data_IF_743303502631
#
_entry.id   IF_743303502631
#
_cell.length_a   1.000
_cell.length_b   1.000
_cell.length_c   1.000
_cell.angle_alpha   90.00
_cell.angle_beta   90.00
_cell.angle_gamma   90.00
#
_symmetry.space_group_name_H-M   'P 1'
#
loop_
_entity.id
_entity.type
_entity.pdbx_description
1 polymer ?
#
# COMPACT_ATOMS: atom_id res chain seq x y z
N UNK A 1 -5.95 17.49 -43.73
CA UNK A 1 -6.25 19.03 -43.04
C UNK A 1 -6.07 19.46 -41.87
N UNK A 2 -5.22 20.52 -42.28
CA UNK A 2 -4.65 21.32 -40.65
C UNK A 2 -5.85 21.87 -40.00
N UNK A 3 -6.11 22.04 -39.00
CA UNK A 3 -7.22 22.54 -38.31
C UNK A 3 -6.37 23.49 -37.62
N UNK A 4 -6.21 24.69 -38.58
CA UNK A 4 -4.94 25.87 -37.56
C UNK A 4 -5.95 26.17 -35.80
N UNK A 5 -4.93 25.57 -35.31
CA UNK A 5 -5.49 26.22 -33.76
C UNK A 5 -5.16 27.72 -33.62
N UNK A 6 -5.79 28.62 -33.50
CA UNK A 6 -5.52 29.89 -33.55
C UNK A 6 -5.88 29.81 -31.58
N UNK A 7 -4.94 29.62 -30.81
CA UNK A 7 -4.75 29.99 -29.62
C UNK A 7 -5.01 31.49 -29.72
N UNK A 8 -5.88 32.35 -29.19
CA UNK A 8 -6.51 33.22 -28.36
C UNK A 8 -5.86 33.36 -27.32
N UNK A 9 -4.50 34.11 -27.14
CA UNK A 9 -3.38 34.14 -25.61
C UNK A 9 -3.62 35.14 -24.61
N UNK A 10 -4.91 35.94 -24.75
CA UNK A 10 -5.44 36.84 -23.83
C UNK A 10 -5.62 37.12 -22.77
N UNK A 11 -6.03 35.94 -21.84
CA UNK A 11 -6.73 35.49 -20.65
C UNK A 11 -6.40 34.67 -19.58
N UNK A 12 -4.99 34.02 -19.93
CA UNK A 12 -4.24 32.99 -18.92
C UNK A 12 -2.87 33.77 -18.08
N UNK A 13 -3.20 33.79 -17.36
CA UNK A 13 -1.91 33.60 -16.36
C UNK A 13 -1.04 32.73 -16.20
N UNK A 14 -0.15 32.66 -17.87
CA UNK A 14 0.87 31.43 -17.64
C UNK A 14 1.60 31.39 -15.70
N UNK A 15 1.26 30.24 -15.75
CA UNK A 15 1.59 29.06 -14.36
C UNK A 15 2.73 28.07 -15.00
N UNK A 16 2.50 27.24 -13.53
CA UNK A 16 3.39 25.81 -14.42
C UNK A 16 2.73 25.07 -15.13
N UNK A 17 1.64 24.80 -14.88
CA UNK A 17 0.74 23.98 -15.76
C UNK A 17 0.05 24.36 -16.97
N UNK A 18 0.61 25.58 -17.56
CA UNK A 18 -0.33 25.80 -18.45
C UNK A 18 -0.69 25.23 -19.98
N UNK A 19 0.99 24.63 -19.78
CA UNK A 19 1.19 23.94 -21.31
C UNK A 19 0.33 22.27 -20.90
N UNK A 20 0.38 22.12 -19.86
CA UNK A 20 -0.77 21.04 -19.89
C UNK A 20 -1.43 21.09 -19.91
N UNK A 21 -2.53 22.24 -19.38
CA UNK A 21 -4.13 22.78 -19.88
C UNK A 21 -4.44 22.39 -21.52
N UNK A 22 -2.91 22.53 -22.46
CA UNK A 22 -3.33 22.26 -23.60
C UNK A 22 -3.81 21.05 -24.46
N UNK A 23 -3.73 20.48 -23.54
CA UNK A 23 -4.36 18.51 -23.29
C UNK A 23 -5.96 18.43 -23.48
N UNK A 24 -6.41 18.40 -24.57
CA UNK A 24 -7.99 18.65 -25.12
C UNK A 24 -8.99 18.06 -23.72
N UNK A 25 -8.29 16.66 -23.00
CA UNK A 25 -8.77 16.04 -21.94
C UNK A 25 -8.49 16.36 -20.44
N UNK A 26 -7.77 17.14 -20.16
CA UNK A 26 -6.79 17.52 -19.29
C UNK A 26 -7.61 18.01 -18.45
N UNK A 27 -7.48 18.01 -16.82
CA UNK A 27 -7.90 18.68 -15.84
C UNK A 27 -7.24 18.92 -14.76
N UNK A 28 -6.37 20.01 -14.33
CA UNK A 28 -5.32 20.66 -13.42
C UNK A 28 -6.45 20.38 -12.07
N UNK A 29 -7.76 20.64 -11.71
CA UNK A 29 -8.12 20.99 -10.66
C UNK A 29 -8.49 19.13 -10.29
N UNK A 30 -9.15 18.45 -10.85
CA UNK A 30 -8.77 16.70 -10.72
C UNK A 30 -7.67 16.34 -10.03
N UNK A 31 -6.34 16.67 -10.69
CA UNK A 31 -4.62 16.46 -10.21
C UNK A 31 -5.06 17.04 -8.51
N UNK A 32 -5.23 18.25 -8.97
CA UNK A 32 -4.95 19.21 -7.70
C UNK A 32 -5.47 18.29 -6.68
N UNK A 33 -7.00 17.93 -6.50
CA UNK A 33 -7.66 16.95 -5.91
C UNK A 33 -7.54 15.77 -4.68
N UNK A 34 -6.63 15.22 -5.98
CA UNK A 34 -6.32 13.61 -5.85
C UNK A 34 -5.15 13.48 -4.55
N UNK A 35 -5.52 12.52 -4.25
CA UNK A 35 -4.69 12.05 -2.91
C UNK A 35 -4.09 10.34 -3.68
N UNK A 36 -2.76 10.53 -4.06
CA UNK A 36 -1.54 8.92 -4.42
C UNK A 36 -1.46 8.76 -3.33
N UNK A 37 -1.05 7.50 -2.83
CA UNK A 37 0.01 6.49 -2.19
C UNK A 37 0.83 6.44 -3.04
N UNK A 38 2.31 6.15 -2.78
CA UNK A 38 3.42 5.95 -3.77
C UNK A 38 3.82 4.71 -2.35
N UNK A 39 4.23 3.57 -2.87
CA UNK A 39 4.34 2.72 -1.90
C UNK A 39 5.94 1.93 -2.33
N UNK A 40 7.16 2.33 -1.60
CA UNK A 40 8.56 2.07 -2.26
C UNK A 40 9.10 3.37 -2.60
N UNK A 41 10.32 4.39 -1.51
CA UNK A 41 10.80 5.35 -1.93
C UNK A 41 12.49 5.31 -3.21
N UNK A 42 12.39 3.46 -3.50
CA UNK A 42 13.55 3.21 -3.94
C UNK A 42 13.78 4.00 -5.64
N UNK A 43 14.05 3.33 -6.07
CA UNK A 43 14.43 3.68 -8.01
C UNK A 43 12.97 4.30 -8.64
N UNK A 44 12.36 3.55 -8.86
CA UNK A 44 10.75 3.85 -9.43
C UNK A 44 10.44 4.75 -8.63
N UNK A 45 10.01 4.50 -7.05
CA UNK A 45 9.67 5.54 -6.25
C UNK A 45 9.96 6.71 -6.44
N UNK A 46 11.37 7.45 -6.63
CA UNK A 46 11.91 8.38 -7.12
C UNK A 46 11.72 9.11 -7.53
N UNK A 47 11.24 8.37 -9.16
CA UNK A 47 10.58 8.53 -10.36
C UNK A 47 8.87 8.90 -10.15
N UNK A 48 8.67 8.13 -9.59
CA UNK A 48 7.00 8.15 -9.59
C UNK A 48 6.92 9.65 -8.82
N UNK A 49 6.98 9.46 -7.54
CA UNK A 49 7.46 11.26 -6.53
C UNK A 49 7.28 12.31 -7.32
N UNK A 50 8.94 12.55 -8.36
CA UNK A 50 9.37 13.28 -9.65
C UNK A 50 8.02 13.76 -10.57
N UNK A 51 7.66 12.64 -11.04
CA UNK A 51 6.52 12.65 -11.94
C UNK A 51 4.96 13.21 -11.33
N UNK A 52 4.62 12.59 -10.32
CA UNK A 52 3.48 13.40 -9.23
C UNK A 52 3.51 14.67 -9.00
N UNK A 53 4.80 14.53 -8.28
CA UNK A 53 5.36 16.24 -8.12
C UNK A 53 4.87 17.68 -9.03
N UNK A 54 5.57 17.41 -10.64
CA UNK A 54 5.44 18.12 -11.82
C UNK A 54 4.15 18.52 -12.68
N UNK A 55 4.03 17.26 -12.04
CA UNK A 55 2.23 17.09 -12.84
C UNK A 55 1.19 17.92 -11.60
N UNK A 56 1.65 18.31 -10.60
CA UNK A 56 0.73 18.97 -9.43
C UNK A 56 -0.43 18.47 -8.55
N UNK A 57 0.01 17.03 -8.30
CA UNK A 57 -0.91 16.01 -7.43
C UNK A 57 -1.07 16.17 -6.24
N UNK A 58 -2.28 16.85 -5.37
CA UNK A 58 -2.46 17.63 -4.72
C UNK A 58 -1.74 17.13 -3.44
N UNK A 59 -2.19 15.62 -3.07
CA UNK A 59 -1.59 15.02 -1.76
C UNK A 59 -0.93 13.70 -2.26
N UNK A 60 0.42 13.47 -1.89
CA UNK A 60 1.23 12.59 -1.94
C UNK A 60 1.58 11.73 -0.48
N UNK A 61 1.29 10.53 -0.15
CA UNK A 61 1.55 9.78 1.05
C UNK A 61 3.05 8.74 0.73
N UNK A 62 3.79 9.09 1.50
CA UNK A 62 5.07 7.69 0.66
C UNK A 62 5.22 7.42 2.28
N UNK A 63 5.56 5.85 1.48
CA UNK A 63 5.62 4.40 2.53
C UNK A 63 7.20 4.01 2.18
N UNK A 64 7.83 4.19 2.90
CA UNK A 64 9.26 3.45 2.60
C UNK A 64 9.93 3.29 4.19
N UNK A 65 10.46 2.33 4.93
CA UNK A 65 10.64 2.22 5.62
C UNK A 65 12.50 2.37 5.99
N UNK A 66 13.14 2.04 4.72
CA UNK A 66 14.25 2.72 4.58
C UNK A 66 15.03 3.34 4.95
N UNK A 67 16.44 3.41 5.16
CA UNK A 67 17.27 4.47 4.92
C UNK A 67 18.07 4.79 3.90
N UNK A 68 18.68 5.67 3.21
CA UNK A 68 19.36 6.01 2.17
C UNK A 68 20.60 5.37 2.24
N UNK A 69 21.01 4.57 1.49
CA UNK A 69 22.62 4.45 1.34
C UNK A 69 23.08 4.61 -0.07
N UNK A 70 24.74 5.11 0.04
CA UNK A 70 25.14 5.66 -0.95
C UNK A 70 24.98 4.76 -2.44
N UNK A 71 24.76 3.57 -2.63
CA UNK A 71 24.14 2.66 -3.49
C UNK A 71 22.93 3.35 -4.32
N UNK A 72 22.21 3.71 -3.27
CA UNK A 72 21.16 4.38 -4.47
C UNK A 72 21.27 5.64 -4.60
N UNK A 73 22.30 6.12 -4.82
CA UNK A 73 22.23 7.56 -5.53
C UNK A 73 22.53 7.55 -6.99
N UNK A 74 23.28 6.30 -7.33
CA UNK A 74 22.81 6.04 -9.07
C UNK A 74 21.81 6.23 -9.57
N UNK A 75 20.68 6.12 -9.15
CA UNK A 75 19.37 5.69 -9.36
C UNK A 75 17.94 6.55 -8.74
N UNK A 76 18.46 7.46 -7.67
CA UNK A 76 17.37 8.43 -6.95
C UNK A 76 17.71 9.52 -7.05
N UNK A 77 16.83 10.12 -8.14
CA UNK A 77 17.17 11.53 -8.28
C UNK A 77 16.76 12.34 -7.38
N UNK A 78 15.65 12.04 -6.32
CA UNK A 78 15.17 13.10 -5.24
C UNK A 78 16.70 12.93 -3.84
N UNK A 79 17.77 11.96 -3.79
CA UNK A 79 18.66 11.98 -2.97
C UNK A 79 19.77 12.65 -3.31
N UNK A 80 20.82 13.21 -2.74
CA UNK A 80 21.86 13.99 -2.31
C UNK A 80 22.77 13.03 -1.25
N UNK A 81 23.97 12.96 -1.73
CA UNK A 81 25.79 12.42 -0.87
C UNK A 81 25.30 12.72 0.64
N UNK A 82 24.50 14.01 1.07
CA UNK A 82 24.45 14.26 2.32
C UNK A 82 23.29 14.00 3.11
N UNK A 83 22.55 13.42 2.41
CA UNK A 83 21.06 12.42 2.93
C UNK A 83 21.07 10.88 3.43
N UNK A 84 22.37 10.52 3.16
CA UNK A 84 22.85 9.56 3.32
C UNK A 84 22.42 8.73 4.78
N UNK A 85 21.56 7.76 5.52
CA UNK A 85 21.69 7.72 6.36
C UNK A 85 19.55 8.25 7.15
N UNK A 86 19.43 9.00 6.16
CA UNK A 86 18.43 9.34 6.89
C UNK A 86 17.07 8.53 6.06
N UNK A 87 15.76 8.74 6.77
CA UNK A 87 15.06 7.99 5.65
C UNK A 87 14.47 8.71 4.75
N UNK A 88 14.68 7.43 3.45
CA UNK A 88 13.70 7.22 1.93
C UNK A 88 12.83 8.11 2.11
N UNK A 89 11.58 7.84 2.53
CA UNK A 89 10.45 8.58 2.50
C UNK A 89 10.31 10.16 3.38
N UNK A 90 11.14 10.51 3.94
CA UNK A 90 11.13 12.28 4.62
C UNK A 90 11.49 12.73 3.91
N UNK A 91 12.77 12.71 3.27
CA UNK A 91 14.08 13.22 2.22
C UNK A 91 12.97 13.33 0.79
N UNK A 92 11.90 12.12 0.50
CA UNK A 92 11.14 12.32 -0.70
C UNK A 92 10.43 12.84 -0.63
N UNK A 93 9.68 13.09 0.81
CA UNK A 93 8.41 14.00 0.80
C UNK A 93 9.19 15.44 0.22
N UNK A 94 10.26 15.92 1.53
CA UNK A 94 10.62 17.12 1.70
C UNK A 94 11.26 17.95 -0.05
N UNK A 95 11.75 16.62 -0.70
CA UNK A 95 12.30 16.94 -2.17
C UNK A 95 10.99 17.28 -3.31
N UNK A 96 9.95 16.43 -2.83
CA UNK A 96 8.46 16.67 -3.39
C UNK A 96 8.20 18.13 -3.20
N UNK A 97 7.85 18.37 -2.01
CA UNK A 97 7.39 20.22 -2.08
C UNK A 97 8.82 21.53 -1.93
N UNK A 98 9.75 20.84 -1.79
CA UNK A 98 10.54 21.77 -2.69
C UNK A 98 10.43 22.27 -4.25
N UNK A 99 9.97 21.20 -4.95
CA UNK A 99 10.55 21.03 -6.12
C UNK A 99 8.84 21.96 -6.66
N UNK A 100 7.77 21.69 -5.96
CA UNK A 100 6.50 21.98 -6.27
C UNK A 100 6.05 22.40 -5.41
N UNK A 101 5.95 23.21 -4.48
CA UNK A 101 5.04 24.11 -3.21
C UNK A 101 3.80 23.94 -2.93
N UNK A 102 3.14 23.53 -4.11
CA UNK A 102 1.60 23.23 -4.35
C UNK A 102 1.20 22.17 -3.88
N UNK A 103 2.61 21.27 -3.95
CA UNK A 103 1.73 19.47 -3.73
C UNK A 103 2.18 19.31 -2.24
N UNK A 104 1.36 18.94 -1.45
CA UNK A 104 1.36 18.49 0.00
C UNK A 104 1.87 16.78 -0.53
N UNK A 105 2.48 16.72 0.24
CA UNK A 105 3.62 14.82 0.73
C UNK A 105 3.91 14.88 2.15
N UNK A 106 3.86 13.83 2.72
CA UNK A 106 3.63 13.00 3.72
C UNK A 106 4.35 11.86 3.54
N UNK A 107 5.30 11.58 4.66
CA UNK A 107 6.30 10.49 5.05
C UNK A 107 5.84 9.43 5.60
N UNK A 108 5.50 8.39 5.74
CA UNK A 108 5.76 7.29 6.34
C UNK A 108 6.39 6.21 6.41
N UNK A 109 7.35 6.44 7.79
CA UNK A 109 8.46 4.92 7.85
C UNK A 109 7.77 3.52 8.29
N UNK A 110 6.80 3.00 7.60
CA UNK A 110 5.91 2.09 8.56
C UNK A 110 6.29 1.12 7.02
N UNK A 111 5.09 0.16 7.68
CA UNK A 111 5.29 -1.56 6.79
C UNK A 111 4.42 -1.43 6.23
N UNK A 112 4.16 -1.32 4.71
CA UNK A 112 3.12 -1.51 4.15
C UNK A 112 1.38 -2.76 4.22
N UNK A 113 2.39 -4.02 4.42
CA UNK A 113 1.98 -4.95 5.06
C UNK A 113 1.18 -4.53 6.33
N UNK A 114 1.84 -4.45 7.29
CA UNK A 114 1.44 -4.40 8.83
C UNK A 114 0.53 -2.83 8.84
N UNK A 115 1.17 -1.83 8.91
CA UNK A 115 1.10 -0.90 9.62
C UNK A 115 0.47 0.35 8.78
N UNK A 116 -0.47 -0.13 8.11
CA UNK A 116 -1.19 0.47 7.32
C UNK A 116 -2.85 0.18 7.12
N UNK A 117 -3.64 1.02 7.74
CA UNK A 117 -5.08 0.31 8.03
C UNK A 117 -5.55 0.86 6.53
N UNK A 118 -6.77 0.10 6.30
CA UNK A 118 -7.82 -0.20 5.21
C UNK A 118 -8.75 1.05 4.64
N UNK A 119 -8.82 1.80 5.47
CA UNK A 119 -9.50 3.20 5.79
C UNK A 119 -8.40 4.26 4.79
N UNK A 120 -6.87 4.16 5.15
CA UNK A 120 -5.87 5.16 4.62
C UNK A 120 -6.44 4.68 2.73
N UNK A 121 -6.09 3.09 2.65
CA UNK A 121 -6.59 2.50 1.30
C UNK A 121 -7.46 3.44 0.37
N UNK A 122 -8.44 3.25 1.43
CA UNK A 122 -9.70 4.09 0.81
C UNK A 122 -9.95 5.20 0.36
N UNK A 123 -9.45 5.98 0.64
CA UNK A 123 -9.21 7.21 1.08
C UNK A 123 -8.36 7.85 -0.53
N UNK A 124 -7.21 7.02 -0.98
CA UNK A 124 -6.71 7.31 -2.29
C UNK A 124 -7.29 7.28 -3.38
N UNK A 125 -7.20 8.06 -4.45
CA UNK A 125 -7.61 7.97 -5.52
C UNK A 125 -6.91 7.10 -6.57
N UNK A 126 -5.09 6.63 -6.32
CA UNK A 126 -4.00 5.13 -6.82
C UNK A 126 -3.36 5.03 -6.13
N UNK A 127 -3.16 3.66 -6.07
CA UNK A 127 -1.63 3.28 -5.25
C UNK A 127 -0.43 3.15 -6.49
N UNK A 128 0.40 3.61 -6.46
CA UNK A 128 1.58 3.04 -7.29
C UNK A 128 2.91 2.60 -6.41
N UNK A 129 2.83 1.30 -6.80
CA UNK A 129 3.58 0.84 -6.20
C UNK A 129 5.30 0.58 -6.90
N UNK A 130 6.62 1.00 -6.08
CA UNK A 130 7.98 0.50 -6.66
C UNK A 130 8.62 -0.22 -5.59
N UNK A 131 8.42 -1.40 -5.87
CA UNK A 131 8.49 -2.57 -4.62
C UNK A 131 9.71 -3.44 -5.22
N UNK A 132 10.71 -3.96 -4.32
CA UNK A 132 11.16 -5.37 -4.38
C UNK A 132 10.61 -6.31 -4.11
N UNK A 133 9.85 -6.72 -3.15
CA UNK A 133 9.10 -7.95 -3.15
C UNK A 133 7.59 -8.12 -3.38
N UNK A 134 7.45 -9.77 -3.46
CA UNK A 134 6.05 -10.24 -3.95
C UNK A 134 5.08 -10.22 -2.67
N UNK A 135 5.79 -10.16 -1.54
CA UNK A 135 5.11 -10.17 -0.53
C UNK A 135 3.89 -9.01 -0.60
N UNK A 136 5.39 -8.00 -0.09
CA UNK A 136 4.35 -6.60 -0.05
C UNK A 136 3.36 -6.01 -1.25
N UNK A 137 3.59 -6.64 -2.08
CA UNK A 137 2.71 -6.31 -3.57
C UNK A 137 1.05 -7.40 -3.53
N UNK A 138 1.11 -8.27 -2.42
CA UNK A 138 0.00 -9.15 -2.71
C UNK A 138 -0.66 -8.48 -1.69
N UNK A 139 -0.24 -7.82 -0.75
CA UNK A 139 -0.96 -7.08 0.56
C UNK A 139 -1.24 -5.67 -0.27
N UNK A 140 -0.41 -5.05 -0.73
CA UNK A 140 -1.51 -3.95 -1.73
C UNK A 140 -2.56 -4.40 -2.65
N UNK A 141 -2.42 -5.44 -3.22
CA UNK A 141 -3.63 -5.67 -3.84
C UNK A 141 -4.93 -5.82 -3.29
N UNK A 142 -4.50 -7.20 -2.29
CA UNK A 142 -5.58 -7.72 -1.56
C UNK A 142 -6.13 -5.92 -0.69
N UNK A 143 -5.33 -5.06 0.22
CA UNK A 143 -6.40 -3.67 0.40
C UNK A 143 -6.77 -2.91 -1.01
N UNK A 144 -6.28 -2.90 -2.10
CA UNK A 144 -6.86 -2.30 -2.78
C UNK A 144 -8.17 -2.47 -3.36
N UNK A 145 -8.15 -3.82 -3.48
CA UNK A 145 -9.54 -4.73 -3.85
C UNK A 145 -10.53 -4.58 -2.47
N UNK A 146 -10.22 -4.70 -1.66
CA UNK A 146 -11.09 -4.58 -0.40
C UNK A 146 -12.03 -3.63 -0.32
N UNK A 147 -11.17 -2.16 -0.74
CA UNK A 147 -11.72 -0.86 -0.19
C UNK A 147 -11.93 -0.19 -1.69
N UNK A 148 -11.87 -1.46 -3.19
CA UNK A 148 -12.66 -0.79 -4.51
C UNK A 148 -11.14 0.79 -4.87
N UNK A 149 -10.21 0.63 -4.85
CA UNK A 149 -9.12 1.16 -5.20
C UNK A 149 -8.10 0.92 -6.44
N UNK A 150 -8.04 1.50 -7.11
CA UNK A 150 -6.79 0.86 -8.60
C UNK A 150 -5.80 1.05 -8.15
N UNK A 151 -4.62 0.02 -8.09
CA UNK A 151 -3.36 0.65 -8.09
C UNK A 151 -2.27 -0.32 -9.28
N UNK A 152 -1.31 0.20 -9.23
CA UNK A 152 -0.13 0.33 -10.62
C UNK A 152 1.07 -0.32 -9.77
N UNK A 153 1.57 -1.49 -10.17
CA UNK A 153 2.26 -2.16 -10.21
C UNK A 153 3.84 -1.31 -11.02
N UNK A 154 4.78 -0.79 -10.71
CA UNK A 154 6.17 -1.66 -11.50
C UNK A 154 7.22 -2.03 -11.02
N UNK A 155 7.77 -3.55 -11.75
CA UNK A 155 9.23 -3.73 -11.68
C UNK A 155 10.11 -3.06 -12.65
N UNK A 156 11.47 -3.62 -12.23
CA UNK A 156 12.76 -3.00 -13.45
C UNK A 156 13.80 -4.70 -13.22
N UNK A 157 14.49 -4.82 -14.13
CA UNK A 157 15.60 -5.44 -13.87
C UNK A 157 16.50 -5.28 -14.96
N UNK A 158 17.67 -4.93 -14.68
CA UNK A 158 18.47 -4.25 -15.02
C UNK A 158 18.26 -3.26 -16.22
N UNK A 159 17.87 -3.54 -17.63
CA UNK A 159 17.66 -2.86 -18.58
C UNK A 159 16.31 -2.72 -19.12
N UNK A 160 15.11 -4.11 -18.92
CA UNK A 160 14.04 -4.50 -18.99
C UNK A 160 12.91 -3.92 -17.75
N UNK A 161 11.89 -3.72 -17.93
CA UNK A 161 10.95 -3.73 -16.66
C UNK A 161 9.29 -3.67 -17.13
N UNK A 162 8.23 -3.84 -16.51
CA UNK A 162 6.70 -3.99 -16.32
C UNK A 162 6.19 -2.79 -16.05
N UNK A 163 4.87 -2.41 -16.10
CA UNK A 163 4.11 -1.95 -15.70
C UNK A 163 2.79 -2.53 -15.60
N UNK A 164 2.24 -3.21 -14.26
CA UNK A 164 0.72 -3.24 -14.60
C UNK A 164 -0.33 -2.78 -13.70
N UNK A 165 -1.03 -2.61 -14.38
CA UNK A 165 -2.16 -2.04 -13.62
C UNK A 165 -4.04 -3.15 -13.24
N UNK A 166 -4.11 -2.96 -11.91
CA UNK A 166 -5.17 -3.49 -11.38
C UNK A 166 -6.07 -2.59 -11.00
N UNK A 167 -7.49 -2.09 -11.42
CA UNK A 167 -8.28 -2.46 -11.41
C UNK A 167 -9.47 -3.25 -10.70
N UNK A 168 -9.97 -2.84 -9.35
CA UNK A 168 -11.21 -3.90 -9.13
C UNK A 168 -12.34 -4.02 -10.10
N UNK A 169 -12.82 -5.36 -10.13
CA UNK A 169 -14.10 -5.32 -11.30
C UNK A 169 -13.45 -5.76 -12.53
N UNK A 170 -12.21 -5.21 -12.85
CA UNK A 170 -11.63 -5.09 -14.57
C UNK A 170 -10.66 -6.14 -14.69
N UNK A 171 -11.00 -6.92 -15.27
CA UNK A 171 -9.70 -7.98 -15.38
C UNK A 171 -9.11 -8.68 -14.04
N UNK A 172 -7.88 -9.38 -14.28
CA UNK A 172 -6.89 -9.89 -13.54
C UNK A 172 -6.54 -8.69 -12.48
N UNK A 173 -6.51 -9.42 -11.04
CA UNK A 173 -5.56 -8.60 -10.30
C UNK A 173 -4.00 -9.27 -10.60
N UNK A 174 -3.62 -8.96 -9.13
CA UNK A 174 -1.59 -9.39 -9.17
C UNK A 174 -1.83 -10.43 -8.51
N UNK A 175 -2.85 -10.94 -8.34
CA UNK A 175 -2.48 -12.48 -7.45
C UNK A 175 -3.32 -13.41 -8.60
N UNK A 176 -4.13 -13.08 -9.98
CA UNK A 176 -4.26 -13.78 -11.05
C UNK A 176 -2.90 -13.75 -11.77
N UNK A 177 -2.08 -13.36 -11.35
CA UNK A 177 -0.87 -13.14 -12.21
C UNK A 177 0.52 -14.24 -11.45
N UNK A 178 0.31 -14.31 -10.24
CA UNK A 178 1.13 -15.21 -9.54
C UNK A 178 1.05 -16.82 -9.96
N UNK A 179 2.15 -17.40 -9.94
CA UNK A 179 3.07 -18.98 -9.94
C UNK A 179 2.95 -19.59 -9.11
N UNK A 180 2.74 -20.71 -8.87
CA UNK A 180 3.46 -21.14 -7.87
C UNK A 180 4.41 -21.44 -7.22
N UNK A 181 5.57 -20.85 -8.33
CA UNK A 181 6.80 -20.61 -7.76
C UNK A 181 7.02 -19.28 -6.59
N UNK A 182 6.16 -18.51 -7.12
CA UNK A 182 5.82 -16.79 -6.63
C UNK A 182 5.24 -17.51 -4.92
N UNK A 183 4.05 -18.31 -4.69
CA UNK A 183 3.66 -19.23 -3.61
C UNK A 183 4.67 -19.64 -3.17
N UNK A 184 5.59 -20.42 -3.24
CA UNK A 184 6.50 -20.77 -2.84
C UNK A 184 7.60 -20.04 -2.07
N UNK A 185 7.83 -18.70 -2.97
CA UNK A 185 8.93 -17.76 -2.48
C UNK A 185 8.28 -17.19 -1.09
N UNK A 186 6.81 -16.97 -1.20
CA UNK A 186 6.29 -16.18 0.12
C UNK A 186 6.47 -16.92 1.32
N UNK A 187 6.08 -17.99 1.01
CA UNK A 187 5.95 -19.49 1.86
C UNK A 187 7.06 -19.40 2.74
N UNK A 188 8.16 -20.06 1.81
CA UNK A 188 9.25 -20.03 2.52
C UNK A 188 10.29 -18.99 3.19
N UNK A 189 9.46 -17.46 2.70
CA UNK A 189 10.15 -16.08 3.50
C UNK A 189 9.19 -15.81 4.97
N UNK A 190 7.92 -16.55 5.27
CA UNK A 190 6.90 -16.99 6.17
C UNK A 190 7.26 -18.19 7.09
N UNK A 191 7.65 -19.12 6.77
CA UNK A 191 8.35 -20.01 7.76
C UNK A 191 9.64 -19.86 7.73
N UNK A 192 10.90 -18.63 7.38
CA UNK A 192 11.89 -18.51 7.22
C UNK A 192 12.23 -16.92 8.57
N UNK A 193 10.74 -16.62 8.97
CA UNK A 193 11.20 -16.05 9.72
C UNK A 193 11.74 -15.99 11.37
N UNK A 194 12.55 -17.38 11.35
CA UNK A 194 13.14 -17.73 12.11
C UNK A 194 14.55 -17.87 11.42
N UNK A 195 14.88 -17.46 10.26
CA UNK A 195 16.11 -17.41 9.78
C UNK A 195 16.69 -15.92 9.79
N UNK A 196 18.21 -15.87 10.06
CA UNK A 196 18.58 -14.99 9.79
C UNK A 196 18.64 -14.02 9.20
N UNK A 197 19.46 -12.69 9.88
CA UNK A 197 19.29 -11.42 8.23
C UNK A 197 20.59 -11.86 7.10
N UNK A 198 21.39 -12.65 7.56
CA UNK A 198 22.67 -12.98 6.52
C UNK A 198 21.61 -13.72 5.39
N UNK A 199 21.14 -14.83 5.53
CA UNK A 199 20.30 -14.99 4.29
C UNK A 199 19.04 -14.30 3.71
N UNK A 200 18.34 -13.31 4.30
CA UNK A 200 18.03 -12.40 3.29
C UNK A 200 18.49 -11.62 2.14
N UNK A 201 19.99 -11.71 1.82
CA UNK A 201 20.43 -10.92 1.18
C UNK A 201 20.97 -11.43 0.07
N UNK A 202 20.58 -12.52 -0.24
CA UNK A 202 20.55 -13.29 -1.85
C UNK A 202 19.57 -12.47 -2.86
N UNK A 203 19.75 -11.68 -3.39
CA UNK A 203 19.27 -11.22 -4.93
C UNK A 203 19.44 -9.74 -4.71
N UNK A 204 20.06 -8.56 -4.36
CA UNK A 204 20.08 -7.55 -5.24
C UNK A 204 20.18 -7.39 -6.95
N UNK A 205 18.67 -7.30 -6.95
CA UNK A 205 18.50 -7.05 -8.54
C UNK A 205 18.96 -5.93 -9.05
N UNK A 206 19.81 -6.14 -10.33
CA UNK A 206 20.44 -4.73 -11.05
C UNK A 206 19.70 -4.08 -11.33
N UNK A 207 19.70 -2.91 -11.35
CA UNK A 207 18.73 -1.94 -11.56
C UNK A 207 19.22 -0.61 -12.23
N UNK A 208 19.36 -0.27 -13.23
CA UNK A 208 19.08 1.14 -13.78
C UNK A 208 18.72 2.33 -13.69
N UNK A 209 18.89 3.80 -13.93
CA UNK A 209 17.62 5.10 -13.40
C UNK A 209 16.97 5.39 -14.74
N UNK A 210 17.43 4.86 -15.82
CA UNK A 210 17.03 4.77 -17.75
C UNK A 210 15.68 3.70 -17.32
N UNK A 211 15.47 2.26 -16.68
CA UNK A 211 14.78 1.61 -16.72
C UNK A 211 13.16 1.74 -16.13
N UNK A 212 14.13 2.86 -14.50
CA UNK A 212 13.15 3.21 -13.67
C UNK A 212 12.06 4.30 -14.18
N UNK A 213 12.72 5.45 -15.21
CA UNK A 213 11.98 6.53 -15.76
C UNK A 213 11.03 6.30 -16.74
N UNK A 214 11.13 5.15 -17.55
CA UNK A 214 9.97 4.66 -18.38
C UNK A 214 9.48 3.97 -17.46
N UNK A 215 9.47 3.08 -16.76
CA UNK A 215 8.44 2.02 -16.09
C UNK A 215 7.55 3.52 -15.25
N UNK A 216 8.40 3.88 -14.58
CA UNK A 216 7.67 5.00 -13.47
C UNK A 216 6.67 5.91 -14.15
N UNK A 217 7.15 6.53 -15.53
CA UNK A 217 6.50 7.03 -16.83
C UNK A 217 4.95 6.39 -17.16
N UNK A 218 5.20 5.36 -17.30
CA UNK A 218 3.89 4.36 -17.77
C UNK A 218 2.89 4.56 -16.73
N UNK A 219 3.33 4.21 -15.71
CA UNK A 219 2.67 3.89 -14.23
C UNK A 219 2.00 5.39 -14.22
N UNK A 220 2.70 6.49 -13.81
CA UNK A 220 1.77 7.92 -14.15
C UNK A 220 1.27 7.96 -15.13
N UNK A 221 1.54 7.86 -16.12
CA UNK A 221 0.40 7.34 -17.69
C UNK A 221 -1.14 7.11 -17.60
N UNK A 222 -0.82 6.33 -16.76
CA UNK A 222 -2.06 4.90 -16.19
C UNK A 222 -2.77 5.61 -14.99
N UNK A 223 -2.10 5.67 -14.16
CA UNK A 223 -2.92 6.51 -13.40
C UNK A 223 -3.43 8.08 -13.74
N UNK A 224 -2.99 8.75 -14.61
CA UNK A 224 -4.02 9.94 -15.21
C UNK A 224 -5.06 9.77 -15.96
N UNK A 225 -5.09 8.57 -16.36
CA UNK A 225 -6.30 8.04 -17.60
C UNK A 225 -7.28 7.40 -16.56
N UNK A 226 -6.70 7.15 -15.31
CA UNK A 226 -7.78 6.40 -13.96
C UNK A 226 -8.48 7.87 -13.41
N UNK A 227 -7.56 8.68 -13.50
CA UNK A 227 -8.15 9.90 -12.63
C UNK A 227 -9.47 10.74 -13.33
N UNK A 228 -8.88 10.39 -15.18
CA UNK A 228 -9.70 10.64 -15.95
C UNK A 228 -10.83 9.91 -16.56
N UNK A 229 -11.10 9.00 -15.88
CA UNK A 229 -12.25 7.95 -16.41
C UNK A 229 -13.19 8.22 -16.86
N UNK A 230 -14.01 9.66 -16.69
CA UNK A 230 -14.99 10.17 -17.57
C UNK A 230 -14.62 10.36 -18.72
N UNK A 231 -13.46 10.30 -18.98
CA UNK A 231 -13.40 11.27 -20.86
C UNK A 231 -12.74 9.33 -21.67
N UNK A 232 -13.47 8.21 -20.94
CA UNK A 232 -12.98 7.11 -21.60
C UNK A 232 -11.43 6.87 -21.96
N UNK A 233 -10.81 7.33 -21.62
CA UNK A 233 -9.41 7.13 -22.03
C UNK A 233 -9.13 5.53 -22.18
N UNK A 234 -8.40 4.70 -22.64
CA UNK A 234 -7.65 3.55 -22.97
C UNK A 234 -6.65 3.39 -21.76
N UNK A 235 -7.47 2.48 -20.96
CA UNK A 235 -6.46 2.23 -19.88
C UNK A 235 -5.91 0.28 -20.49
N UNK A 236 -4.76 0.06 -19.45
CA UNK A 236 -4.46 -1.09 -19.45
C UNK A 236 -4.83 -1.93 -17.98
N UNK A 237 -6.07 -1.59 -17.60
CA UNK A 237 -6.80 -2.28 -16.22
C UNK A 237 -6.70 -3.67 -16.67
N UNK A 238 -6.32 -4.79 -15.97
CA UNK A 238 -5.90 -6.72 -16.02
C UNK A 238 -4.67 -6.56 -16.94
N UNK A 239 -4.11 -5.53 -17.50
CA UNK A 239 -2.79 -6.00 -18.61
C UNK A 239 -1.25 -5.62 -17.71
N UNK A 240 -0.70 -5.58 -18.85
CA UNK A 240 1.02 -5.43 -18.32
C UNK A 240 1.21 -4.73 -19.93
N UNK A 241 2.20 -3.70 -19.27
CA UNK A 241 2.99 -3.19 -20.37
C UNK A 241 4.37 -3.73 -20.25
N UNK A 242 4.79 -4.68 -20.95
CA UNK A 242 6.60 -5.01 -20.95
C UNK A 242 7.39 -4.42 -21.70
N UNK A 243 8.70 -3.85 -20.85
CA UNK A 243 9.54 -3.12 -21.66
C UNK A 243 10.50 -4.44 -21.84
N UNK A 244 11.73 -4.23 -23.45
CA UNK A 244 12.80 -4.78 -23.11
C UNK A 244 13.94 -3.46 -23.73
N UNK A 245 14.89 -2.99 -22.83
CA UNK A 245 15.49 -1.97 -22.95
C UNK A 245 16.72 -2.16 -23.73
N UNK A 246 16.99 -3.53 -24.19
CA UNK A 246 18.18 -4.09 -25.18
C UNK A 246 17.76 -3.79 -26.51
N UNK A 247 16.20 -3.88 -26.61
CA UNK A 247 16.26 -4.24 -27.82
C UNK A 247 15.15 -3.27 -28.18
N UNK A 248 14.60 -2.23 -27.40
CA UNK A 248 13.56 -0.98 -27.17
C UNK A 248 12.48 -1.73 -27.65
N UNK A 249 11.80 -2.84 -27.98
CA UNK A 249 10.87 -3.71 -28.13
C UNK A 249 9.64 -3.20 -26.64
N UNK A 250 8.31 -3.11 -26.63
CA UNK A 250 7.53 -3.20 -25.97
C UNK A 250 6.20 -4.01 -26.58
N UNK A 251 5.55 -3.89 -25.58
CA UNK A 251 4.56 -5.31 -25.87
C UNK A 251 3.30 -5.11 -24.81
N UNK A 252 1.91 -5.55 -24.80
CA UNK A 252 1.12 -5.25 -23.84
C UNK A 252 0.35 -6.75 -23.42
N UNK A 253 0.71 -7.33 -22.30
CA UNK A 253 0.42 -8.30 -22.08
C UNK A 253 -1.22 -8.62 -21.18
N UNK A 254 -2.05 -9.19 -21.60
CA UNK A 254 -3.28 -9.07 -21.29
C UNK A 254 -3.29 -10.94 -20.07
N UNK A 255 -3.59 -10.13 -18.91
CA UNK A 255 -3.60 -11.53 -17.86
C UNK A 255 -5.10 -12.13 -17.84
N UNK A 256 -4.96 -13.49 -17.41
CA UNK A 256 -6.21 -13.94 -17.18
C UNK A 256 -6.44 -14.12 -15.99
N UNK A 257 -8.19 -13.24 -15.76
CA UNK A 257 -8.45 -13.48 -14.88
C UNK A 257 -9.08 -14.84 -13.87
N UNK A 258 -8.63 -15.20 -12.71
CA UNK A 258 -8.83 -16.42 -11.88
C UNK A 258 -10.07 -16.19 -11.50
N UNK A 259 -10.99 -17.12 -11.36
CA UNK A 259 -12.69 -16.86 -10.80
C UNK A 259 -12.62 -17.18 -9.40
N UNK A 260 -11.48 -18.65 -9.00
CA UNK A 260 -11.22 -18.61 -7.65
C UNK A 260 -10.35 -17.90 -6.82
N UNK A 261 -9.95 -16.85 -7.40
CA UNK A 261 -9.29 -15.69 -7.06
C UNK A 261 -9.76 -15.18 -5.61
N UNK A 262 -9.07 -15.55 -3.98
CA UNK A 262 -9.44 -15.21 -2.74
C UNK A 262 -8.91 -13.21 -2.76
N UNK A 263 -8.58 -12.52 -3.62
CA UNK A 263 -8.05 -11.24 -3.85
C UNK A 263 -9.30 -10.37 -4.23
N UNK A 264 -10.38 -11.51 -5.51
CA UNK A 264 -10.98 -10.56 -5.82
C UNK A 264 -12.57 -9.91 -5.02
N UNK A 265 -11.79 -10.48 -3.42
CA UNK A 265 -13.46 -9.89 -2.12
C UNK A 265 -13.05 -8.32 -2.35
N UNK A 266 -14.46 -7.66 -2.29
CA UNK A 266 -14.61 -6.05 -2.03
C UNK A 266 -15.60 -5.97 -0.95
N UNK A 267 -15.52 -5.39 0.05
CA UNK A 267 -16.19 -4.74 1.02
C UNK A 267 -17.25 -3.58 0.14
N UNK A 268 -18.71 -4.21 0.10
CA UNK A 268 -19.44 -4.22 -0.60
C UNK A 268 -20.00 -2.45 0.41
N UNK A 269 -20.21 -2.87 1.40
CA UNK A 269 -20.47 -1.61 2.68
C UNK A 269 -19.81 -1.69 3.96
N UNK A 270 -19.35 -0.44 3.72
CA UNK A 270 -18.41 -0.48 4.92
C UNK A 270 -18.82 1.21 6.04
N UNK A 271 -19.23 0.88 7.23
CA UNK A 271 -20.33 1.67 8.19
C UNK A 271 -18.53 2.44 8.83
N UNK A 272 -18.98 3.70 8.62
CA UNK A 272 -18.11 4.58 9.42
C UNK A 272 -18.45 4.80 10.65
N UNK A 273 -17.46 4.95 11.28
CA UNK A 273 -17.57 4.68 13.12
C UNK A 273 -16.71 5.35 13.56
N UNK A 274 -16.89 6.33 15.06
CA UNK A 274 -16.40 7.65 15.56
C UNK A 274 -15.10 6.72 16.32
N UNK A 275 -14.78 5.75 16.32
CA UNK A 275 -13.48 4.62 16.97
C UNK A 275 -12.45 5.01 16.72
N UNK A 276 -11.36 5.17 17.70
CA UNK A 276 -10.06 5.47 17.56
C UNK A 276 -9.26 4.36 17.99
N UNK A 277 -8.61 4.00 17.22
CA UNK A 277 -7.71 2.62 17.23
C UNK A 277 -6.65 2.70 18.91
N UNK A 278 -7.00 4.24 18.94
CA UNK A 278 -5.57 4.26 20.27
C UNK A 278 -6.79 4.61 21.11
N UNK A 279 -7.89 4.54 21.24
CA UNK A 279 -8.76 4.98 22.32
C UNK A 279 -9.89 4.05 22.80
N UNK A 280 -10.47 3.79 21.73
CA UNK A 280 -11.92 2.82 21.71
C UNK A 280 -11.38 1.26 22.10
N UNK A 281 -11.86 1.10 23.18
CA UNK A 281 -11.92 -0.85 23.78
C UNK A 281 -12.66 -1.48 22.80
N UNK A 282 -12.12 -2.57 22.75
CA UNK A 282 -12.73 -4.11 21.91
C UNK A 282 -13.94 -4.27 22.73
N UNK A 283 -14.34 -3.79 23.73
CA UNK A 283 -15.22 -4.32 24.62
C UNK A 283 -16.28 -3.39 23.79
N UNK A 284 -16.00 -1.73 23.70
CA UNK A 284 -16.97 -0.75 23.46
C UNK A 284 -17.26 -1.09 21.81
N UNK A 285 -16.68 -1.77 21.02
CA UNK A 285 -16.52 -1.73 19.41
C UNK A 285 -17.79 -3.02 19.66
N UNK A 286 -17.34 -3.76 19.99
CA UNK A 286 -18.22 -5.39 20.62
C UNK A 286 -19.65 -4.68 20.53
N UNK A 287 -19.68 -4.46 21.49
CA UNK A 287 -20.79 -3.26 22.37
C UNK A 287 -21.72 -3.20 21.46
N UNK A 288 -21.51 -2.30 20.38
CA UNK A 288 -22.00 -1.22 19.43
C UNK A 288 -22.15 -2.72 18.59
N UNK A 289 -21.41 -3.06 18.10
CA UNK A 289 -21.90 -4.25 17.21
C UNK A 289 -22.96 -5.23 17.24
N UNK A 290 -22.90 -5.29 18.39
CA UNK A 290 -24.21 -6.37 18.90
C UNK A 290 -25.42 -5.76 18.93
N UNK A 291 -25.67 -4.07 19.87
CA UNK A 291 -26.33 -3.51 19.21
C UNK A 291 -27.14 -3.36 18.33
N UNK A 292 -25.98 -3.59 16.95
CA UNK A 292 -26.79 -3.44 15.42
C UNK A 292 -26.89 -4.73 14.85
N UNK A 293 -26.11 -5.71 14.80
CA UNK A 293 -26.17 -6.94 14.31
C UNK A 293 -26.87 -7.74 15.40
N UNK A 294 -27.03 -7.86 16.67
CA UNK A 294 -27.85 -8.99 17.42
C UNK A 294 -26.84 -9.28 18.35
N UNK A 295 -27.03 -10.12 19.58
CA UNK A 295 -25.82 -10.42 20.46
C UNK A 295 -25.18 -11.65 20.43
N UNK A 296 -25.26 -12.31 19.59
CA UNK A 296 -24.15 -13.13 18.87
C UNK A 296 -23.40 -12.53 18.09
N UNK A 297 -23.22 -11.60 17.66
CA UNK A 297 -22.49 -11.16 16.53
C UNK A 297 -20.91 -11.06 17.16
N UNK A 298 -19.86 -11.01 16.53
CA UNK A 298 -18.36 -11.41 16.97
C UNK A 298 -17.53 -10.17 16.14
N UNK A 299 -17.04 -9.80 16.84
CA UNK A 299 -15.80 -9.16 15.89
C UNK A 299 -14.61 -9.10 15.63
N UNK A 300 -14.58 -9.44 14.14
CA UNK A 300 -13.59 -10.18 13.14
C UNK A 300 -12.19 -9.31 13.09
N UNK A 301 -11.28 -9.55 12.98
CA UNK A 301 -10.38 -9.38 12.51
C UNK A 301 -9.92 -9.52 10.51
N UNK A 302 -8.76 -9.22 10.33
CA UNK A 302 -8.53 -9.45 8.73
C UNK A 302 -7.66 -9.99 9.06
N UNK A 303 -6.80 -10.48 10.27
CA UNK A 303 -5.91 -11.54 10.79
C UNK A 303 -5.41 -12.16 11.86
N UNK A 304 -4.52 -12.74 12.34
CA UNK A 304 -4.60 -13.45 13.49
C UNK A 304 -3.85 -12.55 13.93
N UNK A 305 -4.45 -12.33 15.37
CA UNK A 305 -3.24 -11.92 16.93
C UNK A 305 -3.24 -12.97 17.46
N UNK A 306 -1.99 -13.02 17.83
CA UNK A 306 -0.85 -13.63 18.94
C UNK A 306 -1.22 -13.29 20.37
N UNK A 307 -1.79 -13.63 21.20
CA UNK A 307 -2.32 -13.70 22.44
C UNK A 307 -1.29 -13.58 23.55
N UNK A 308 -1.12 -14.87 23.56
CA UNK A 308 0.02 -15.87 24.94
C UNK A 308 1.07 -16.95 24.30
N UNK A 309 2.25 -16.48 24.72
CA UNK A 309 3.35 -17.34 24.54
C UNK A 309 3.37 -18.55 25.59
N UNK A 310 3.24 -20.21 25.29
CA UNK A 310 3.45 -20.73 26.37
C UNK A 310 4.63 -21.72 26.56
N UNK A 311 5.46 -21.71 27.52
CA UNK A 311 6.39 -22.57 27.86
C UNK A 311 5.97 -23.95 28.34
N UNK A 312 6.84 -25.38 28.34
CA UNK A 312 6.79 -26.68 28.81
C UNK A 312 7.23 -26.07 30.03
N UNK A 313 8.33 -24.97 30.54
CA UNK A 313 8.88 -24.94 32.04
C UNK A 313 7.61 -23.75 32.62
N UNK A 314 6.40 -23.91 31.94
CA UNK A 314 5.14 -23.25 32.64
C UNK A 314 5.22 -21.42 32.95
N UNK A 315 6.07 -21.21 32.23
CA UNK A 315 6.63 -19.80 32.07
C UNK A 315 5.49 -19.32 31.04
N UNK A 316 4.61 -18.00 31.19
CA UNK A 316 3.45 -17.50 29.99
C UNK A 316 4.05 -16.22 29.56
N UNK A 317 3.87 -15.62 28.27
CA UNK A 317 4.57 -14.20 28.24
C UNK A 317 2.86 -13.77 27.45
N UNK A 318 2.57 -12.57 27.41
CA UNK A 318 1.49 -11.75 26.84
C UNK A 318 2.14 -11.36 25.12
N UNK A 319 1.64 -11.66 24.50
CA UNK A 319 2.55 -10.99 23.02
C UNK A 319 1.10 -10.07 22.10
N UNK A 320 -0.02 -9.81 22.10
CA UNK A 320 -0.55 -8.83 21.54
C UNK A 320 -0.24 -8.37 20.45
N UNK A 321 0.60 -9.40 19.50
CA UNK A 321 1.55 -9.06 18.17
C UNK A 321 0.61 -9.70 16.89
N UNK A 322 -0.21 -9.21 15.76
CA UNK A 322 -0.46 -10.07 14.50
C UNK A 322 0.39 -10.72 14.58
N UNK A 323 0.04 -12.17 14.10
CA UNK A 323 0.80 -14.17 13.93
C UNK A 323 1.95 -13.41 12.93
N UNK A 324 1.69 -12.72 11.63
CA UNK A 324 2.82 -12.78 10.77
C UNK A 324 4.05 -11.47 11.52
N UNK A 325 4.16 -10.77 12.13
CA UNK A 325 4.56 -10.18 12.82
C UNK A 325 5.58 -10.79 13.91
N UNK A 326 4.98 -12.29 14.54
CA UNK A 326 6.34 -12.58 15.30
C UNK A 326 7.57 -13.03 15.14
N UNK A 327 8.31 -12.50 15.78
CA UNK A 327 10.01 -13.16 15.37
C UNK A 327 10.24 -14.12 15.96
N UNK A 328 11.31 -15.05 16.11
CA UNK A 328 12.26 -15.81 16.72
C UNK A 328 12.42 -15.79 18.28
N UNK A 329 12.87 -14.10 18.10
CA UNK A 329 12.77 -13.82 19.50
C UNK A 329 11.91 -13.95 20.95
N UNK A 330 10.64 -13.33 19.98
CA UNK A 330 9.51 -13.40 20.89
C UNK A 330 9.18 -14.49 21.51
N UNK A 331 9.32 -15.44 20.59
CA UNK A 331 8.92 -16.71 21.35
C UNK A 331 9.89 -17.42 21.91
N UNK A 332 11.05 -16.63 22.40
CA UNK A 332 12.22 -17.67 23.05
C UNK A 332 11.65 -17.76 24.85
N UNK A 333 11.65 -18.63 25.76
CA UNK A 333 11.25 -18.36 26.91
C UNK A 333 12.50 -17.95 27.69
N UNK A 334 11.83 -16.80 28.38
CA UNK A 334 13.08 -15.72 29.12
C UNK A 334 13.70 -16.71 30.28
N UNK A 335 12.83 -17.57 31.00
CA UNK A 335 13.43 -18.69 31.70
C UNK A 335 14.35 -19.61 31.43
N UNK A 336 13.83 -20.71 30.50
CA UNK A 336 14.51 -21.49 30.29
C UNK A 336 15.23 -21.81 28.75
N UNK A 337 15.05 -20.70 28.19
CA UNK A 337 15.38 -20.66 26.54
C UNK A 337 14.89 -21.37 25.39
N UNK A 338 13.74 -21.95 25.67
CA UNK A 338 13.32 -22.77 24.82
C UNK A 338 12.25 -22.27 23.96
N UNK A 339 11.98 -22.73 22.70
CA UNK A 339 11.19 -22.16 22.12
C UNK A 339 9.83 -22.20 22.48
N UNK A 340 8.82 -20.91 22.70
CA UNK A 340 7.68 -21.02 23.16
C UNK A 340 6.80 -21.64 22.18
N UNK A 341 5.23 -21.99 22.04
CA UNK A 341 4.33 -21.56 21.61
C UNK A 341 3.07 -21.06 21.90
N UNK A 342 2.06 -20.53 20.82
CA UNK A 342 1.34 -19.19 21.23
C UNK A 342 0.10 -19.28 20.86
N UNK A 343 -0.74 -19.03 21.59
CA UNK A 343 -2.78 -19.11 21.41
C UNK A 343 -2.36 -17.95 20.23
N UNK A 344 -3.73 -17.76 19.55
CA UNK A 344 -4.23 -17.09 18.71
C UNK A 344 -5.69 -16.66 18.74
N UNK A 345 -5.60 -15.65 18.23
CA UNK A 345 -7.18 -15.39 18.22
C UNK A 345 -7.65 -14.23 16.79
N UNK A 346 -8.69 -15.05 15.74
CA UNK A 346 -9.05 -14.25 14.58
C UNK A 346 -10.77 -13.02 14.83
N UNK A 347 -11.19 -14.12 15.69
CA UNK A 347 -12.34 -12.94 16.13
C UNK A 347 -12.52 -12.99 17.87
N UNK A 348 -12.98 -11.94 18.34
CA UNK A 348 -13.92 -11.77 19.57
C UNK A 348 -14.81 -11.77 19.74
N UNK A 349 -15.24 -12.84 20.63
CA UNK A 349 -16.53 -13.57 20.96
C UNK A 349 -17.40 -12.51 22.38
N UNK A 350 -16.10 -12.02 23.50
CA UNK A 350 -16.99 -11.29 24.69
C UNK A 350 -16.66 -11.98 26.11
N UNK A 351 -15.77 -13.26 25.33
CA UNK A 351 -15.03 -13.72 26.51
C UNK A 351 -13.77 -13.72 27.34
N UNK A 352 -12.95 -12.74 26.21
CA UNK A 352 -11.48 -12.63 26.10
C UNK A 352 -11.15 -11.67 27.46
N UNK A 353 -9.92 -12.16 28.37
CA UNK A 353 -9.23 -11.60 29.35
C UNK A 353 -9.09 -10.18 28.96
N UNK A 354 -8.61 -9.85 27.60
CA UNK A 354 -8.05 -8.40 27.14
C UNK A 354 -9.17 -7.56 26.34
N UNK A 355 -10.43 -7.78 26.72
CA UNK A 355 -11.40 -7.08 25.89
C UNK A 355 -11.46 -5.64 25.93
N UNK A 356 -10.61 -5.13 27.21
CA UNK A 356 -10.18 -3.69 27.86
C UNK A 356 -9.14 -3.17 27.01
N UNK A 357 -8.41 -3.62 26.32
CA UNK A 357 -7.44 -3.16 25.06
C UNK A 357 -7.71 -2.78 23.92
N UNK A 358 -6.97 -1.74 23.48
CA UNK A 358 -7.52 -0.69 22.28
C UNK A 358 -6.96 -1.91 21.23
N UNK A 359 -7.54 -1.86 19.69
CA UNK A 359 -7.25 -2.18 18.48
C UNK A 359 -5.69 -2.10 18.65
N UNK A 360 -5.35 -0.73 18.66
CA UNK A 360 -3.71 -0.85 18.69
C UNK A 360 -2.73 -1.38 19.42
N UNK A 361 -3.16 -1.73 20.50
CA UNK A 361 -2.49 -2.42 21.74
C UNK A 361 -2.71 -4.21 21.31
N UNK A 362 -3.39 -4.25 20.59
CA UNK A 362 -3.41 -5.50 19.86
C UNK A 362 -2.87 -5.98 18.41
N UNK A 363 -1.60 -4.88 18.05
CA UNK A 363 -1.31 -4.38 16.74
C UNK A 363 -2.15 -4.14 15.18
N UNK A 364 -3.69 -3.51 15.66
CA UNK A 364 -4.34 -3.23 14.80
C UNK A 364 -3.94 -2.12 14.33
N UNK A 365 -3.84 -1.13 13.10
CA UNK A 365 -3.46 -0.22 12.72
C UNK A 365 -4.30 0.89 12.90
N UNK A 366 -4.43 2.66 12.85
CA UNK A 366 -5.04 3.53 12.46
C UNK A 366 -5.89 2.97 11.19
N UNK A 367 -7.27 4.20 11.16
CA UNK A 367 -8.11 4.02 10.01
C UNK A 367 -8.24 2.81 9.38
N UNK A 368 -8.03 1.64 10.29
CA UNK A 368 -8.40 -0.07 9.58
C UNK A 368 -10.04 0.07 9.65
N UNK A 369 -9.97 -1.17 9.06
CA UNK A 369 -11.62 -1.94 8.76
C UNK A 369 -11.82 -3.26 9.16
N UNK A 370 -12.76 -3.40 10.04
CA UNK A 370 -13.26 -4.45 11.16
C UNK A 370 -13.77 -5.06 10.29
N UNK A 371 -14.11 -6.19 10.70
CA UNK A 371 -15.98 -6.79 10.68
C UNK A 371 -16.50 -7.60 11.87
N UNK A 372 -18.04 -6.92 11.94
CA UNK A 372 -18.86 -7.42 12.42
C UNK A 372 -19.57 -8.82 11.86
N UNK A 373 -19.31 -9.74 12.75
CA UNK A 373 -19.81 -11.36 11.77
C UNK A 373 -20.90 -11.83 12.52
N UNK A 374 -22.41 -12.08 11.92
CA UNK A 374 -23.33 -12.78 12.49
C UNK A 374 -23.63 -13.83 11.62
N UNK A 375 -23.22 -15.21 12.20
CA UNK A 375 -23.35 -16.48 11.28
C UNK A 375 -22.75 -16.11 9.90
N UNK A 376 -22.95 -16.46 9.09
CA UNK A 376 -21.92 -16.13 7.69
C UNK A 376 -22.05 -14.65 7.02
N UNK A 377 -22.99 -14.06 7.76
CA UNK A 377 -22.96 -12.24 7.28
C UNK A 377 -21.79 -11.54 8.13
N UNK A 378 -21.06 -10.76 7.02
CA UNK A 378 -20.50 -9.99 7.34
C UNK A 378 -20.39 -8.17 6.90
N UNK A 379 -20.75 -7.27 8.03
CA UNK A 379 -20.64 -6.01 7.70
C UNK A 379 -19.51 -5.86 8.59
N UNK A 380 -18.96 -4.91 7.72
CA UNK A 380 -17.60 -4.07 7.95
C UNK A 380 -17.57 -2.68 8.67
N UNK A 381 -16.94 -2.20 9.51
CA UNK A 381 -16.99 -1.35 10.36
C UNK A 381 -15.38 -0.06 10.34
N UNK A 382 -15.33 0.92 9.99
CA UNK A 382 -14.12 1.82 9.72
C UNK A 382 -13.99 2.67 11.08
N UNK A 383 -12.90 2.34 11.73
CA UNK A 383 -12.19 3.71 12.59
C UNK A 383 -12.08 4.61 11.93
N UNK A 384 -12.46 6.01 12.34
CA UNK A 384 -12.53 7.29 11.64
C UNK A 384 -12.10 8.50 12.60
N UNK A 385 -11.74 8.21 14.03
CA UNK A 385 -11.39 9.24 14.75
C UNK A 385 -10.22 9.84 14.55
N UNK A 386 -9.23 8.49 13.99
CA UNK A 386 -8.02 8.60 14.08
C UNK A 386 -7.82 9.59 12.82
N UNK A 387 -8.85 10.41 11.77
CA UNK A 387 -8.10 10.66 10.48
C UNK A 387 -7.38 11.71 10.52
N UNK A 388 -7.58 12.59 11.15
CA UNK A 388 -6.35 14.02 11.54
C UNK A 388 -4.91 13.13 11.78
N UNK A 389 -4.78 12.57 12.44
CA UNK A 389 -3.03 11.65 12.09
C UNK A 389 -2.62 11.21 11.22
N UNK A 390 -3.49 10.86 10.79
CA UNK A 390 -2.76 9.93 9.22
C UNK A 390 -2.78 11.42 8.28
N UNK A 391 -3.68 12.69 8.21
CA UNK A 391 -3.49 13.35 6.84
C UNK A 391 -3.81 14.72 7.69
N UNK A 392 -3.74 14.70 8.81
CA UNK A 392 -2.98 16.30 8.90
C UNK A 392 -1.91 16.88 8.26
N UNK A 393 -2.14 18.33 7.91
CA UNK A 393 -1.09 18.68 6.97
C UNK A 393 -0.76 18.34 5.76
N UNK A 394 -1.89 17.50 4.76
CA UNK A 394 -1.84 17.06 3.78
C UNK A 394 -3.02 18.00 2.71
#
# INVERSE_FOLDING_TARGET
>A
MSSDFELNNSDFEEDRYSRLRLIPWWDQDRLKNATIMVVGAGAIGNELIKNLTLLGIGRILIYDMDAIESTNLTRSILYRARDVGRYKAEVAAERAMEINPDVKAKAFIANIIDDVGLGVFRRMNAVLGGLDNREARLAINQSCYKVNRPWIDGAIEALNGFARVFVPGQGACYECTMTEMDWRLINKRKSCALLTHEQMSEGKIPTTPTSSSVIAGIQVQEMLKLLHADRKLPTLAGKGYVFNGLTHDSYVVEYQRKDDCMSHDTYEKIIEKPWSARATSLREMLAEIRGELGEKAVLDFDRDIATTAKCSCGENKALFTPVHKLKGEMLTCPKCGAQMTFDSVHSIAGDEDFLDKTPMEIGIPLLHIVGGRIGMDTTYYEFTSDEAEVFENL
#
